data_IF_914061618208
#
_entry.id   IF_914061618208
#
_cell.length_a   1.000
_cell.length_b   1.000
_cell.length_c   1.000
_cell.angle_alpha   90.00
_cell.angle_beta   90.00
_cell.angle_gamma   90.00
#
_symmetry.space_group_name_H-M   'P 1'
#
loop_
_entity.id
_entity.type
_entity.pdbx_description
1 polymer ?
#
# COMPACT_ATOMS: atom_id res chain seq x y z
N UNK A 1 -29.87 20.60 15.42
CA UNK A 1 -28.93 18.88 15.67
C UNK A 1 -29.27 18.63 14.51
N UNK A 2 -27.40 18.65 13.67
CA UNK A 2 -27.23 17.56 12.90
C UNK A 2 -26.67 16.34 13.24
N UNK A 3 -28.12 15.29 12.86
CA UNK A 3 -27.94 13.76 13.70
C UNK A 3 -26.40 13.19 12.47
N UNK A 4 -25.19 13.77 13.17
CA UNK A 4 -24.07 12.38 12.46
C UNK A 4 -24.75 11.01 12.97
N UNK A 5 -24.50 10.06 11.68
CA UNK A 5 -25.00 8.91 11.58
C UNK A 5 -24.20 7.96 13.02
N UNK A 6 -24.74 6.71 13.29
CA UNK A 6 -23.69 6.50 14.28
C UNK A 6 -22.25 5.37 14.03
N UNK A 7 -22.77 5.23 12.49
CA UNK A 7 -20.93 5.00 12.31
C UNK A 7 -21.07 5.52 10.62
N UNK A 8 -19.96 5.00 10.56
CA UNK A 8 -19.05 6.02 8.85
C UNK A 8 -19.90 5.03 7.63
N UNK A 9 -19.81 3.64 7.89
CA UNK A 9 -19.49 2.85 6.55
C UNK A 9 -21.10 2.60 6.83
N UNK A 10 -21.97 2.48 5.81
CA UNK A 10 -23.40 1.85 5.86
C UNK A 10 -23.18 0.75 4.80
N UNK A 11 -24.03 -0.31 4.45
CA UNK A 11 -24.86 -1.37 3.78
C UNK A 11 -24.20 -1.14 2.54
N UNK A 12 -24.32 -0.13 1.64
CA UNK A 12 -23.57 0.09 0.50
C UNK A 12 -22.40 0.53 0.11
N UNK A 13 -21.58 1.14 0.86
CA UNK A 13 -19.96 1.70 0.96
C UNK A 13 -19.40 0.10 0.75
N UNK A 14 -18.16 -0.03 -0.39
CA UNK A 14 -17.30 -0.79 -0.09
C UNK A 14 -17.02 -1.33 1.24
N UNK A 15 -16.40 -2.60 1.62
CA UNK A 15 -15.93 -3.20 2.38
C UNK A 15 -14.64 -2.40 2.97
N UNK A 16 -14.35 -2.17 4.26
CA UNK A 16 -13.12 -1.32 4.22
C UNK A 16 -11.59 -2.28 3.55
N UNK A 17 -11.48 -3.12 3.28
CA UNK A 17 -10.53 -3.93 3.00
C UNK A 17 -10.87 -5.39 1.83
N UNK A 18 -10.45 -5.18 0.86
CA UNK A 18 -10.46 -6.96 0.40
C UNK A 18 -9.12 -7.60 0.29
N UNK A 19 -10.04 -8.86 0.24
CA UNK A 19 -8.73 -10.18 0.41
C UNK A 19 -8.79 -10.99 -0.42
N UNK A 20 -7.33 -10.59 -1.52
CA UNK A 20 -7.43 -11.99 -2.50
C UNK A 20 -6.47 -13.02 -2.40
N UNK A 21 -6.98 -14.07 -2.75
CA UNK A 21 -6.20 -15.42 -2.82
C UNK A 21 -6.01 -16.10 -1.83
N UNK A 22 -7.06 -15.69 -0.77
CA UNK A 22 -7.04 -15.92 0.87
C UNK A 22 -6.16 -17.50 1.34
N UNK A 23 -6.00 -18.24 0.60
CA UNK A 23 -5.76 -19.35 0.54
C UNK A 23 -4.59 -20.08 -0.11
N UNK A 24 -4.02 -19.26 -0.90
CA UNK A 24 -2.74 -18.95 -1.42
C UNK A 24 -1.65 -20.13 -0.89
N UNK A 25 -0.87 -20.90 -1.31
CA UNK A 25 0.01 -21.52 -0.92
C UNK A 25 1.57 -21.10 -0.86
N UNK A 26 1.85 -19.70 -1.64
CA UNK A 26 2.76 -19.03 -1.38
C UNK A 26 3.56 -18.41 -0.43
N UNK A 27 4.46 -17.95 0.05
CA UNK A 27 4.73 -17.60 1.42
C UNK A 27 5.80 -15.92 1.74
N UNK A 28 4.30 -15.02 1.07
CA UNK A 28 4.90 -13.96 0.95
C UNK A 28 2.76 -13.03 1.07
N UNK A 29 2.51 -11.96 1.45
CA UNK A 29 2.02 -10.91 1.79
C UNK A 29 1.81 -10.00 1.06
N UNK A 30 0.99 -9.59 -0.02
CA UNK A 30 1.11 -8.36 -0.57
C UNK A 30 -0.14 -8.13 0.16
N UNK A 31 0.65 -6.54 0.00
CA UNK A 31 -0.40 -4.93 1.00
C UNK A 31 -0.41 -3.71 -0.13
N UNK A 32 -1.48 -3.39 -0.38
CA UNK A 32 -1.86 -2.22 -1.50
C UNK A 32 -2.51 -1.14 -0.47
N UNK A 33 -2.22 -0.38 0.62
CA UNK A 33 -2.95 0.77 1.17
C UNK A 33 -3.91 1.15 0.77
N UNK A 34 -3.55 2.14 -0.59
CA UNK A 34 -4.12 3.03 -1.33
C UNK A 34 -4.67 2.82 -2.71
N UNK A 35 -5.13 1.08 -2.41
CA UNK A 35 -6.18 0.67 -3.73
C UNK A 35 -7.50 1.14 -3.91
N UNK A 36 -7.85 2.05 -3.65
CA UNK A 36 -9.27 2.30 -3.65
C UNK A 36 -9.38 4.13 -3.55
N UNK A 37 -10.14 4.52 -4.66
CA UNK A 37 -10.42 6.01 -4.74
C UNK A 37 -11.96 6.13 -3.59
N UNK A 38 -12.43 4.76 -3.51
CA UNK A 38 -13.77 5.15 -2.81
C UNK A 38 -13.33 6.19 -1.72
N UNK A 39 -15.13 6.86 -1.31
CA UNK A 39 -15.11 7.43 -0.15
C UNK A 39 -16.39 7.20 0.58
N UNK A 40 -16.78 7.05 2.01
CA UNK A 40 -17.76 6.35 2.36
C UNK A 40 -19.20 7.22 2.12
N UNK A 41 -20.29 7.47 1.80
CA UNK A 41 -21.15 7.70 1.15
C UNK A 41 -21.63 8.44 2.68
N UNK A 42 -21.23 8.38 3.65
CA UNK A 42 -21.56 9.04 4.67
C UNK A 42 -21.11 10.84 5.10
N UNK A 43 -19.54 10.53 3.89
CA UNK A 43 -18.60 11.85 4.22
C UNK A 43 -18.80 12.11 2.43
N UNK A 44 -19.91 11.82 1.60
CA UNK A 44 -20.56 12.61 0.42
C UNK A 44 -18.94 12.37 -0.79
N UNK A 45 -18.70 13.56 -1.02
CA UNK A 45 -17.43 13.79 -1.89
C UNK A 45 -15.96 14.08 -1.48
N UNK A 46 -16.09 14.42 0.13
CA UNK A 46 -15.36 14.95 0.86
C UNK A 46 -15.10 16.70 0.65
N UNK A 47 -16.03 16.99 -0.38
CA UNK A 47 -16.21 17.99 -1.22
C UNK A 47 -15.12 18.61 -2.17
N UNK A 48 -15.02 17.60 -3.23
CA UNK A 48 -13.90 17.63 -3.59
C UNK A 48 -14.70 16.78 -5.31
N UNK A 49 -14.92 18.13 -6.24
CA UNK A 49 -14.79 16.96 -7.87
C UNK A 49 -14.05 16.11 -7.99
N UNK A 50 -14.82 14.88 -8.72
CA UNK A 50 -15.02 13.90 -9.22
C UNK A 50 -13.15 13.79 -9.67
N UNK A 51 -12.95 14.49 -10.72
CA UNK A 51 -11.35 14.71 -10.92
C UNK A 51 -10.36 14.63 -10.14
N UNK A 52 -10.43 15.63 -8.84
CA UNK A 52 -9.69 15.16 -8.11
C UNK A 52 -9.64 14.27 -7.14
N UNK A 53 -10.58 13.40 -6.42
CA UNK A 53 -10.56 12.19 -6.42
C UNK A 53 -10.05 11.20 -7.11
N UNK A 54 -9.74 10.93 -8.13
CA UNK A 54 -9.02 10.14 -8.93
C UNK A 54 -7.78 10.54 -9.12
N UNK A 55 -7.40 11.31 -8.84
CA UNK A 55 -6.10 11.62 -9.21
C UNK A 55 -5.01 10.89 -7.60
N UNK A 56 -4.13 11.16 -8.13
CA UNK A 56 -3.02 10.34 -6.84
C UNK A 56 -2.87 10.90 -5.78
N UNK A 57 -3.29 12.37 -5.26
CA UNK A 57 -4.22 12.24 -3.68
C UNK A 57 -4.97 11.26 -3.48
N UNK A 58 -5.79 10.83 -4.04
CA UNK A 58 -6.89 9.95 -3.45
C UNK A 58 -6.69 8.13 -3.67
N UNK A 59 -5.52 8.09 -4.16
CA UNK A 59 -5.39 6.79 -4.10
C UNK A 59 -3.84 6.26 -5.06
N UNK A 60 -3.18 5.38 -5.22
CA UNK A 60 -2.00 4.80 -5.49
C UNK A 60 -2.96 4.52 -6.92
N UNK A 61 -2.48 5.05 -8.42
CA UNK A 61 -2.95 4.55 -9.47
C UNK A 61 -2.43 3.35 -10.21
N UNK A 62 -3.15 2.31 -10.41
CA UNK A 62 -2.85 0.97 -11.31
C UNK A 62 -2.05 -0.31 -9.93
N UNK A 63 -1.63 0.48 -8.90
CA UNK A 63 -1.62 -0.24 -7.86
C UNK A 63 -2.17 -1.30 -7.80
N UNK A 64 -3.23 -1.68 -6.93
CA UNK A 64 -3.94 -2.40 -7.03
C UNK A 64 -3.72 -3.58 -8.34
N UNK A 65 -4.19 -3.25 -9.39
CA UNK A 65 -4.07 -4.23 -10.34
C UNK A 65 -3.08 -4.71 -10.53
N UNK A 66 -1.52 -3.96 -10.30
CA UNK A 66 -0.38 -4.87 -10.26
C UNK A 66 -0.10 -6.17 -8.85
N UNK A 67 -0.93 -5.87 -8.06
CA UNK A 67 -1.14 -6.70 -6.93
C UNK A 67 -2.04 -7.53 -7.16
N UNK A 68 -2.71 -6.93 -7.90
CA UNK A 68 -3.74 -8.29 -8.40
C UNK A 68 -3.25 -9.32 -8.86
N UNK A 69 -2.40 -9.19 -9.60
CA UNK A 69 -1.22 -10.02 -10.72
C UNK A 69 -0.74 -10.74 -10.05
N UNK A 70 0.52 -9.95 -8.92
CA UNK A 70 1.18 -10.61 -8.57
C UNK A 70 1.19 -11.74 -7.37
N UNK A 71 -0.53 -11.09 -6.65
CA UNK A 71 -0.69 -12.19 -5.91
C UNK A 71 -1.24 -13.57 -6.61
N UNK A 72 -1.90 -13.47 -7.64
CA UNK A 72 -1.91 -14.55 -8.63
C UNK A 72 -0.77 -15.39 -9.18
N UNK A 73 0.09 -14.43 -9.51
CA UNK A 73 1.37 -15.43 -10.10
C UNK A 73 2.32 -15.99 -9.11
N UNK A 74 1.85 -15.51 -7.74
CA UNK A 74 2.89 -15.98 -6.86
C UNK A 74 2.42 -17.34 -6.06
N UNK A 75 0.93 -16.82 -6.26
CA UNK A 75 -0.36 -18.12 -5.56
C UNK A 75 -0.16 -17.26 -3.94
N UNK A 76 -0.26 -16.09 -3.49
CA UNK A 76 -0.18 -15.62 -2.57
C UNK A 76 -1.08 -14.52 -1.53
N UNK A 77 -1.15 -14.73 -0.86
CA UNK A 77 -2.65 -13.77 -0.08
C UNK A 77 -2.29 -12.46 -0.28
N UNK A 78 -3.13 -11.63 -0.83
CA UNK A 78 -2.99 -9.84 -0.63
C UNK A 78 -4.13 -9.41 0.07
N UNK A 79 -3.73 -7.99 0.83
CA UNK A 79 -4.84 -7.57 1.43
C UNK A 79 -4.64 -5.94 0.92
N UNK A 80 -6.00 -5.56 0.67
CA UNK A 80 -6.42 -4.31 -0.15
C UNK A 80 -6.80 -3.09 0.44
N UNK A 81 -6.81 -2.21 0.46
CA UNK A 81 -7.40 -0.87 1.42
C UNK A 81 -8.57 -0.75 0.09
N UNK A 82 -9.91 -0.52 1.11
CA UNK A 82 -11.32 -0.26 0.40
C UNK A 82 -11.07 1.06 0.20
N UNK A 83 -10.84 1.91 0.62
CA UNK A 83 -11.06 3.84 0.60
C UNK A 83 -10.12 4.57 0.31
N UNK A 84 -10.45 5.52 -0.12
CA UNK A 84 -9.08 6.38 -0.47
C UNK A 84 -8.40 7.31 1.07
N UNK A 85 -7.31 7.26 0.79
CA UNK A 85 -6.23 7.60 1.56
C UNK A 85 -6.39 9.00 2.08
N UNK A 86 -7.26 9.76 1.07
CA UNK A 86 -8.37 11.25 1.82
C UNK A 86 -9.01 10.93 2.83
N UNK A 87 -9.56 9.99 3.01
CA UNK A 87 -10.47 9.46 4.07
C UNK A 87 -9.89 9.18 5.75
N UNK A 88 -8.97 8.32 5.58
CA UNK A 88 -8.00 7.74 6.04
C UNK A 88 -6.99 7.37 5.58
N UNK A 89 -5.02 7.61 5.43
CA UNK A 89 -4.44 6.53 5.55
C UNK A 89 -3.97 6.00 5.95
N UNK A 90 -4.09 4.54 5.63
CA UNK A 90 -3.65 3.67 6.06
C UNK A 90 -2.21 3.26 6.38
N UNK A 91 -1.02 3.40 5.34
CA UNK A 91 0.29 4.16 5.48
C UNK A 91 0.37 5.05 6.46
N UNK A 92 -0.52 5.61 7.46
CA UNK A 92 0.54 6.71 8.10
C UNK A 92 0.58 6.55 9.64
N UNK A 93 1.17 6.66 10.69
CA UNK A 93 0.98 7.06 11.89
C UNK A 93 -0.25 7.53 12.37
N UNK A 94 -0.86 7.21 13.13
CA UNK A 94 -2.56 8.07 13.71
C UNK A 94 -2.14 9.62 14.19
N UNK A 95 -1.10 9.62 14.53
CA UNK A 95 -0.79 10.83 15.04
C UNK A 95 -0.31 11.99 14.12
N UNK A 96 0.27 11.46 12.88
CA UNK A 96 0.47 12.28 11.73
C UNK A 96 -0.45 12.54 11.37
N UNK A 97 -0.88 14.24 10.73
CA UNK A 97 -1.63 14.90 10.51
C UNK A 97 -2.17 14.92 8.88
N UNK A 98 -1.12 13.92 8.42
CA UNK A 98 -1.26 13.68 6.87
C UNK A 98 -1.95 12.70 7.20
N UNK A 99 -2.22 11.37 8.05
CA UNK A 99 -3.22 10.70 7.99
C UNK A 99 -4.52 10.95 7.46
N UNK A 100 -5.27 12.21 7.96
CA UNK A 100 -6.45 12.68 7.29
C UNK A 100 -5.92 14.20 6.74
N UNK A 101 -5.96 14.60 5.67
CA UNK A 101 -4.93 15.89 4.75
C UNK A 101 -5.84 16.88 5.25
N UNK A 102 -5.49 18.11 5.26
CA UNK A 102 -6.51 18.64 4.80
C UNK A 102 -6.21 19.64 3.28
N UNK A 103 -5.04 19.65 3.62
CA UNK A 103 -4.80 19.80 1.70
C UNK A 103 -3.73 18.74 1.67
N UNK A 104 -3.94 18.29 -0.15
CA UNK A 104 -2.82 17.27 -0.25
C UNK A 104 -2.99 18.12 -2.15
N UNK A 105 -1.59 17.65 -2.00
CA UNK A 105 -0.68 18.20 -3.26
C UNK A 105 -1.44 19.47 -3.73
N UNK A 106 -1.56 21.19 -3.03
CA UNK A 106 -2.04 22.19 -3.15
C UNK A 106 -3.57 22.38 -3.23
N UNK A 107 -4.25 20.81 -3.38
CA UNK A 107 -5.76 20.66 -3.33
C UNK A 107 -6.32 20.59 -2.10
N UNK A 108 -7.41 21.83 -1.52
CA UNK A 108 -7.64 21.73 0.00
C UNK A 108 -9.01 20.39 -0.01
N UNK A 109 -8.85 19.59 0.74
CA UNK A 109 -10.35 18.70 0.92
C UNK A 109 -10.85 18.99 2.33
N UNK A 110 -12.29 19.68 1.47
CA UNK A 110 -12.53 20.46 2.27
C UNK A 110 -13.70 19.46 3.49
N UNK A 111 -13.84 18.19 3.10
CA UNK A 111 -14.64 17.71 4.15
C UNK A 111 -13.48 16.82 5.43
N UNK A 112 -12.32 17.42 4.99
CA UNK A 112 -11.11 17.15 6.76
C UNK A 112 -11.12 18.79 7.12
N UNK A 113 -11.28 19.78 6.74
CA UNK A 113 -11.48 20.79 7.48
C UNK A 113 -12.23 20.84 8.92
N UNK A 114 -11.73 20.62 9.99
CA UNK A 114 -12.14 20.79 11.26
C UNK A 114 -12.73 19.30 11.51
N UNK A 115 -12.40 17.90 11.36
CA UNK A 115 -12.99 16.77 11.38
C UNK A 115 -12.76 16.99 13.02
N UNK A 116 -14.49 16.42 13.33
CA UNK A 116 -14.22 16.31 15.11
C UNK A 116 -13.56 15.20 15.49
N UNK A 117 -13.39 15.11 16.91
CA UNK A 117 -12.83 13.82 17.14
C UNK A 117 -13.71 12.67 16.96
N UNK A 118 -15.34 12.92 17.04
CA UNK A 118 -15.69 11.89 16.87
C UNK A 118 -16.02 10.95 15.53
N UNK A 119 -16.23 11.81 14.83
CA UNK A 119 -15.93 11.34 13.10
C UNK A 119 -13.97 10.99 13.02
N UNK A 120 -13.08 11.46 13.61
CA UNK A 120 -11.88 10.75 13.26
C UNK A 120 -11.70 9.44 13.92
N UNK A 121 -11.88 9.37 15.14
CA UNK A 121 -12.51 7.68 15.35
C UNK A 121 -12.94 6.74 14.83
N UNK A 122 -13.98 7.22 14.45
CA UNK A 122 -15.20 6.51 13.36
C UNK A 122 -13.93 5.87 12.38
N UNK A 123 -13.49 6.76 11.88
CA UNK A 123 -12.86 6.86 10.31
C UNK A 123 -11.68 5.48 10.73
N UNK A 124 -10.72 5.72 11.80
CA UNK A 124 -10.26 4.83 12.91
C UNK A 124 -11.03 3.35 13.04
N UNK A 125 -11.78 3.34 13.97
CA UNK A 125 -12.39 2.23 13.64
C UNK A 125 -12.97 1.51 12.65
N UNK A 126 -13.59 1.68 11.68
CA UNK A 126 -14.43 1.44 10.86
C UNK A 126 -13.61 0.99 9.23
N UNK A 127 -12.44 1.54 9.34
CA UNK A 127 -11.47 1.75 8.35
C UNK A 127 -9.99 1.10 8.28
N UNK A 128 -9.14 2.16 9.36
CA UNK A 128 -7.71 2.12 9.48
C UNK A 128 -7.67 0.44 10.21
N UNK A 129 -8.39 -0.01 11.53
CA UNK A 129 -8.05 -0.91 12.60
C UNK A 129 -8.61 -2.26 11.56
N UNK A 130 -10.23 -2.44 11.24
CA UNK A 130 -10.32 -3.31 10.27
C UNK A 130 -9.13 -3.82 9.02
N UNK A 131 -8.42 -2.81 8.18
CA UNK A 131 -7.31 -3.14 7.63
C UNK A 131 -6.28 -3.66 7.54
N UNK A 132 -5.83 -2.62 9.12
CA UNK A 132 -4.39 -3.38 10.02
C UNK A 132 -5.12 -4.97 10.28
N UNK A 133 -5.76 -5.58 10.78
CA UNK A 133 -6.11 -6.78 11.49
C UNK A 133 -6.54 -7.69 10.75
N UNK A 134 -6.77 -7.18 9.40
CA UNK A 134 -6.64 -7.84 8.29
C UNK A 134 -4.91 -8.65 7.63
N UNK A 135 -4.31 -7.34 7.87
CA UNK A 135 -2.77 -7.68 7.85
C UNK A 135 -2.47 -8.96 8.88
N UNK A 136 -2.40 -8.52 9.66
CA UNK A 136 -1.99 -9.35 11.44
C UNK A 136 -2.62 -10.80 11.21
N UNK A 137 -4.01 -10.70 11.28
CA UNK A 137 -4.61 -12.44 10.84
C UNK A 137 -3.93 -13.30 9.95
N UNK A 138 -3.30 -12.35 8.53
CA UNK A 138 -2.49 -13.39 8.20
C UNK A 138 -1.03 -13.35 8.26
N UNK A 139 -0.57 -12.92 8.61
CA UNK A 139 0.25 -12.80 9.41
C UNK A 139 0.52 -13.68 10.25
N UNK A 140 -0.20 -14.06 11.55
CA UNK A 140 -0.73 -15.08 12.28
C UNK A 140 -0.89 -16.33 11.88
N UNK A 141 -1.44 -16.23 10.64
CA UNK A 141 -1.76 -18.00 10.01
C UNK A 141 -0.86 -18.25 9.59
N UNK A 142 0.37 -17.36 8.42
CA UNK A 142 1.60 -17.94 8.63
C UNK A 142 2.59 -18.51 9.91
N UNK A 143 2.47 -17.83 10.64
CA UNK A 143 3.10 -18.12 11.74
C UNK A 143 2.74 -19.47 12.55
N UNK A 144 1.32 -19.36 12.64
CA UNK A 144 0.92 -20.88 12.98
C UNK A 144 1.41 -22.21 12.38
N UNK A 145 2.14 -21.60 11.28
CA UNK A 145 3.08 -22.62 10.40
C UNK A 145 4.23 -22.67 10.21
N UNK A 146 4.77 -21.81 11.55
CA UNK A 146 6.19 -21.42 11.28
C UNK A 146 6.82 -20.89 10.22
N UNK A 147 5.94 -20.15 9.24
CA UNK A 147 6.48 -19.18 8.31
C UNK A 147 6.98 -18.04 8.78
N UNK A 148 7.53 -17.31 8.33
CA UNK A 148 8.16 -15.63 8.85
C UNK A 148 7.61 -15.16 6.87
N UNK A 149 6.33 -14.46 6.75
CA UNK A 149 5.74 -14.15 5.45
C UNK A 149 6.57 -13.16 5.17
N UNK A 150 6.96 -13.11 3.82
CA UNK A 150 7.84 -11.72 3.01
C UNK A 150 6.56 -10.76 2.78
N UNK A 151 6.89 -9.98 3.59
CA UNK A 151 5.61 -8.42 3.33
C UNK A 151 6.15 -7.73 2.39
N UNK A 152 5.14 -7.11 1.19
CA UNK A 152 5.33 -6.57 0.05
C UNK A 152 4.25 -5.57 -0.37
N UNK A 153 4.90 -4.62 0.08
CA UNK A 153 3.89 -3.68 -0.57
C UNK A 153 4.42 -2.92 -1.59
N UNK A 154 3.23 -2.91 -2.19
CA UNK A 154 2.66 -2.27 -3.77
C UNK A 154 2.09 -0.38 -3.59
N UNK A 155 2.95 0.15 -3.93
CA UNK A 155 2.54 1.89 -4.31
C UNK A 155 3.02 2.35 -6.23
N UNK A 156 2.39 3.45 -6.14
CA UNK A 156 2.69 4.15 -7.20
C UNK A 156 3.01 5.52 -6.55
N UNK A 157 3.73 6.52 -7.21
CA UNK A 157 3.74 7.63 -7.21
C UNK A 157 4.19 8.69 -8.79
N UNK A 158 3.76 9.89 -8.55
CA UNK A 158 3.19 10.70 -9.77
C UNK A 158 4.86 10.77 -9.97
N UNK A 159 4.68 10.96 -11.92
CA UNK A 159 5.67 11.21 -12.53
C UNK A 159 6.23 12.56 -12.49
N UNK A 160 5.65 14.10 -11.81
CA UNK A 160 6.11 14.78 -11.21
C UNK A 160 5.25 15.14 -9.97
N UNK A 161 6.46 15.73 -9.23
CA UNK A 161 5.63 16.47 -7.08
C UNK A 161 6.34 17.41 -7.18
N UNK A 162 5.47 19.12 -6.97
CA UNK A 162 5.76 19.67 -6.71
C UNK A 162 7.07 20.67 -7.92
N UNK A 163 6.60 20.55 -9.07
CA UNK A 163 7.51 21.03 -9.85
C UNK A 163 8.91 20.30 -10.34
N UNK A 164 9.03 19.00 -9.44
CA UNK A 164 10.10 18.27 -9.59
C UNK A 164 9.58 17.02 -10.69
N UNK A 165 10.42 16.82 -11.70
CA UNK A 165 10.93 15.40 -12.66
C UNK A 165 11.27 14.42 -12.02
N UNK A 166 10.71 13.50 -11.26
CA UNK A 166 10.81 11.75 -10.84
C UNK A 166 11.35 10.98 -12.17
N UNK A 167 12.79 10.93 -11.85
CA UNK A 167 13.56 10.22 -13.32
C UNK A 167 12.94 8.91 -12.93
N UNK A 168 12.98 8.39 -11.72
CA UNK A 168 12.53 6.74 -11.13
C UNK A 168 11.43 6.55 -12.36
N UNK A 169 11.19 5.42 -12.78
CA UNK A 169 10.12 4.21 -13.25
C UNK A 169 9.70 3.40 -12.34
N UNK A 170 10.94 3.20 -11.40
CA UNK A 170 10.62 1.96 -9.80
C UNK A 170 11.22 2.58 -8.76
N UNK A 171 10.83 2.54 -7.58
CA UNK A 171 11.50 2.88 -6.41
C UNK A 171 11.28 1.39 -5.64
N UNK A 172 12.35 0.82 -5.31
CA UNK A 172 12.23 -0.31 -3.77
C UNK A 172 12.51 0.48 -2.41
N UNK A 173 12.29 0.67 -1.30
CA UNK A 173 11.87 1.33 -0.33
C UNK A 173 12.08 0.03 0.85
N UNK A 174 13.43 0.63 1.49
CA UNK A 174 13.37 -0.18 2.74
C UNK A 174 14.31 0.50 3.63
N UNK A 175 14.35 0.07 5.29
CA UNK A 175 14.90 0.42 6.07
C UNK A 175 15.98 -0.33 6.91
N UNK A 176 15.76 -1.50 7.70
CA UNK A 176 17.16 -2.38 7.92
C UNK A 176 17.06 -3.44 7.27
N UNK A 177 15.60 -3.52 7.08
CA UNK A 177 15.56 -5.59 6.57
C UNK A 177 15.76 -5.23 4.93
N UNK A 178 17.21 -6.59 4.84
CA UNK A 178 18.03 -5.84 3.21
C UNK A 178 17.92 -7.09 2.43
N UNK A 179 16.78 -8.18 2.80
CA UNK A 179 16.83 -9.47 2.65
C UNK A 179 16.16 -9.61 1.56
N UNK A 180 14.83 -8.59 1.31
CA UNK A 180 14.40 -8.71 -0.29
C UNK A 180 15.13 -7.41 -1.18
N UNK A 181 15.31 -6.51 -1.00
CA UNK A 181 15.63 -5.19 -1.18
C UNK A 181 17.03 -5.13 -2.05
N UNK A 182 18.07 -5.49 -1.40
CA UNK A 182 19.00 -5.96 -1.69
C UNK A 182 19.02 -6.82 -3.24
N UNK A 183 19.03 -8.02 -3.41
CA UNK A 183 18.52 -9.34 -4.47
C UNK A 183 17.46 -8.01 -5.53
N UNK A 184 16.56 -7.40 -5.16
CA UNK A 184 15.75 -7.53 -5.68
C UNK A 184 15.95 -6.00 -6.51
N UNK A 185 16.99 -5.04 -6.15
CA UNK A 185 17.68 -4.27 -6.82
C UNK A 185 18.99 -4.79 -7.92
N UNK A 186 19.39 -5.74 -7.50
CA UNK A 186 20.43 -6.50 -8.34
C UNK A 186 19.50 -7.24 -9.57
N UNK A 187 18.88 -7.70 -9.25
CA UNK A 187 17.99 -8.51 -10.62
C UNK A 187 16.97 -7.73 -11.22
N UNK A 188 16.47 -6.01 -10.97
CA UNK A 188 15.71 -5.69 -11.26
C UNK A 188 17.04 -4.70 -12.53
N UNK A 189 18.08 -4.37 -11.64
CA UNK A 189 19.45 -3.85 -12.74
C UNK A 189 19.55 -4.27 -13.92
N UNK A 190 19.60 -6.36 -13.47
CA UNK A 190 20.60 -7.38 -14.12
C UNK A 190 19.54 -7.20 -15.62
N UNK A 191 18.39 -7.46 -15.14
CA UNK A 191 17.19 -8.11 -16.03
C UNK A 191 16.98 -7.12 -16.80
N UNK A 192 16.59 -5.42 -16.48
CA UNK A 192 15.92 -4.37 -16.80
C UNK A 192 17.43 -3.32 -17.26
N UNK A 193 18.44 -3.59 -17.86
CA UNK A 193 19.86 -2.62 -18.02
C UNK A 193 19.13 -1.15 -18.27
N UNK A 194 17.95 -1.08 -18.78
CA UNK A 194 17.50 1.08 -19.45
C UNK A 194 16.52 1.29 -18.35
N UNK A 195 16.28 0.85 -16.69
CA UNK A 195 15.66 1.13 -16.20
C UNK A 195 16.17 1.93 -15.20
N UNK A 196 15.63 3.13 -14.78
CA UNK A 196 15.82 4.22 -13.28
C UNK A 196 15.47 3.40 -12.70
N UNK A 197 15.71 2.75 -11.79
CA UNK A 197 15.51 2.26 -10.24
C UNK A 197 16.55 3.42 -9.40
N UNK A 198 15.11 3.21 -8.36
CA UNK A 198 15.28 4.15 -7.07
C UNK A 198 15.40 3.17 -5.88
N UNK A 199 16.88 3.86 -4.92
CA UNK A 199 17.66 2.82 -3.69
C UNK A 199 16.70 3.49 -2.84
N UNK A 200 15.70 3.44 -2.17
CA UNK A 200 14.67 4.47 -1.38
C UNK A 200 14.61 5.99 -1.89
N UNK A 201 13.93 5.93 -3.06
CA UNK A 201 13.41 6.87 -4.26
C UNK A 201 12.13 6.63 -4.92
N UNK A 202 11.46 7.63 -5.27
CA UNK A 202 11.64 9.07 -4.58
C UNK A 202 10.76 8.95 -3.45
N UNK A 203 10.55 8.08 -2.35
CA UNK A 203 10.45 8.53 -1.04
C UNK A 203 11.49 6.86 -0.46
N UNK A 204 11.83 7.19 0.47
CA UNK A 204 12.70 6.64 2.01
C UNK A 204 11.34 5.56 2.93
N UNK A 205 12.05 3.63 3.09
CA UNK A 205 11.67 3.48 4.01
C UNK A 205 12.28 3.57 5.56
N UNK A 206 12.76 4.53 5.47
CA UNK A 206 13.22 5.12 6.82
C UNK A 206 12.20 6.17 7.40
N UNK A 207 10.87 6.41 6.66
CA UNK A 207 10.13 7.81 6.78
C UNK A 207 9.21 7.35 7.82
N UNK A 208 9.04 7.87 9.39
CA UNK A 208 8.78 7.98 10.25
C UNK A 208 7.43 7.82 10.49
N UNK A 209 6.65 8.89 9.64
CA UNK A 209 5.08 8.48 9.61
C UNK A 209 4.80 7.37 8.71
N UNK A 210 5.23 6.11 8.12
CA UNK A 210 4.58 5.31 7.63
C UNK A 210 4.52 4.19 8.66
N UNK A 211 3.31 3.68 8.13
CA UNK A 211 3.18 2.72 9.31
C UNK A 211 2.34 1.02 8.48
N UNK A 212 2.46 0.53 7.76
CA UNK A 212 2.32 -1.05 7.40
C UNK A 212 3.83 -1.80 7.18
N UNK A 213 4.49 -1.02 6.62
CA UNK A 213 5.93 -1.78 6.67
C UNK A 213 6.02 -1.89 8.01
N UNK A 214 6.14 -1.15 8.58
CA UNK A 214 7.08 -0.40 9.88
C UNK A 214 6.43 -1.32 10.96
N UNK A 215 4.88 -1.23 10.99
CA UNK A 215 4.38 -1.77 12.19
C UNK A 215 4.12 -3.50 12.29
N UNK A 216 4.00 -3.90 10.40
CA UNK A 216 3.91 -5.53 10.60
C UNK A 216 4.91 -5.92 10.37
N UNK A 217 5.77 -5.64 9.63
CA UNK A 217 6.99 -6.11 9.07
C UNK A 217 8.40 -6.04 9.67
N UNK A 218 8.87 -4.89 10.10
CA UNK A 218 10.09 -4.15 10.69
C UNK A 218 10.04 -4.56 12.34
N UNK A 219 8.86 -4.17 12.52
CA UNK A 219 9.07 -4.10 14.54
C UNK A 219 8.94 -5.52 14.59
N UNK A 220 8.59 -6.57 13.52
CA UNK A 220 8.28 -8.05 13.73
C UNK A 220 9.42 -9.27 13.22
N UNK A 221 10.82 -8.20 13.02
CA UNK A 221 12.24 -9.09 12.22
C UNK A 221 11.43 -10.13 10.57
N UNK A 222 10.14 -9.47 9.88
CA UNK A 222 9.88 -10.13 9.42
C UNK A 222 10.91 -9.54 7.51
N UNK A 223 10.66 -10.76 6.49
CA UNK A 223 11.36 -10.24 5.31
C UNK A 223 10.13 -8.77 4.67
N UNK A 224 10.93 -7.91 4.13
CA UNK A 224 9.86 -7.06 3.76
C UNK A 224 10.75 -5.85 2.54
N UNK A 225 9.61 -5.21 1.94
CA UNK A 225 10.14 -4.18 0.74
C UNK A 225 8.73 -3.79 0.34
N UNK A 226 9.06 -2.50 0.09
CA UNK A 226 7.73 -1.47 -0.53
C UNK A 226 8.61 -1.24 -1.80
N UNK A 227 7.29 -1.03 -2.75
CA UNK A 227 7.51 -0.82 -3.70
C UNK A 227 6.59 0.47 -4.63
N UNK A 228 7.42 1.54 -5.24
CA UNK A 228 6.32 2.63 -5.90
C UNK A 228 7.07 2.57 -7.65
N UNK A 229 5.50 2.31 -7.86
CA UNK A 229 6.02 2.33 -9.47
C UNK A 229 5.12 3.77 -10.05
N UNK A 230 6.43 4.22 -10.76
CA UNK A 230 5.73 5.75 -11.54
C UNK A 230 4.22 5.21 -12.32
N UNK A 231 3.41 6.02 -11.77
CA UNK A 231 1.77 5.62 -12.13
C UNK A 231 1.62 5.83 -13.59
N UNK A 232 2.26 6.73 -14.40
CA UNK A 232 1.95 6.91 -16.18
C UNK A 232 2.66 5.87 -16.68
N UNK A 233 3.23 4.76 -16.19
CA UNK A 233 4.00 3.59 -16.78
C UNK A 233 2.46 2.14 -16.11
N UNK A 234 1.57 2.62 -15.05
CA UNK A 234 0.51 1.61 -14.93
C UNK A 234 -0.97 2.15 -14.56
N UNK A 235 -0.98 3.19 -15.67
CA UNK A 235 -2.40 3.75 -15.64
C UNK A 235 -3.28 3.24 -16.95
N UNK A 236 -2.63 1.87 -17.15
CA UNK A 236 -3.24 0.93 -18.32
C UNK A 236 -3.48 -0.28 -17.60
N UNK A 237 -4.24 -1.48 -18.07
CA UNK A 237 -4.49 -2.57 -17.92
C UNK A 237 -2.86 -3.07 -18.47
N UNK A 238 -2.44 -2.83 -19.68
CA UNK A 238 -1.44 -3.86 -20.45
C UNK A 238 0.26 -2.86 -19.45
N UNK A 239 -0.03 -1.55 -19.74
CA UNK A 239 1.21 -1.05 -18.26
C UNK A 239 1.06 -2.13 -16.82
N UNK A 240 -0.01 -2.54 -16.19
CA UNK A 240 -0.01 -2.91 -14.94
C UNK A 240 0.57 -4.65 -15.53
N UNK A 241 -0.12 -4.93 -16.67
CA UNK A 241 0.76 -6.32 -16.70
C UNK A 241 2.00 -6.22 -17.24
N UNK A 242 2.46 -5.08 -17.56
CA UNK A 242 4.12 -5.31 -18.19
C UNK A 242 4.92 -5.26 -16.93
N UNK A 243 4.66 -4.28 -16.10
CA UNK A 243 5.16 -4.07 -14.59
C UNK A 243 5.11 -5.05 -13.73
N UNK A 244 3.94 -6.03 -13.66
CA UNK A 244 3.96 -7.03 -12.60
C UNK A 244 4.38 -8.06 -13.72
N UNK A 245 4.74 -8.60 -14.49
CA UNK A 245 5.94 -9.16 -15.01
C UNK A 245 7.24 -8.53 -14.88
N UNK A 246 7.73 -7.22 -15.24
CA UNK A 246 9.38 -6.77 -14.39
C UNK A 246 9.21 -7.43 -13.11
N UNK A 247 8.77 -7.32 -12.62
CA UNK A 247 8.12 -7.07 -10.73
C UNK A 247 8.08 -8.39 -10.68
N UNK A 248 7.30 -9.72 -11.14
CA UNK A 248 7.28 -11.15 -10.67
C UNK A 248 9.03 -11.63 -11.21
N UNK A 249 9.17 -11.11 -12.73
CA UNK A 249 10.59 -11.90 -12.83
C UNK A 249 11.48 -11.63 -11.92
N UNK A 250 11.95 -10.54 -11.38
CA UNK A 250 12.85 -9.96 -10.02
C UNK A 250 12.63 -10.66 -9.16
N UNK A 251 11.01 -11.37 -8.45
CA UNK A 251 11.45 -11.57 -7.71
C UNK A 251 10.80 -13.13 -7.70
N UNK A 252 10.93 -13.92 -8.38
CA UNK A 252 10.90 -15.20 -8.50
C UNK A 252 12.29 -15.97 -8.16
N UNK A 253 13.16 -15.83 -8.06
CA UNK A 253 14.39 -16.40 -7.22
C UNK A 253 14.66 -16.38 -5.83
N UNK A 254 14.00 -15.11 -5.60
CA UNK A 254 13.90 -14.11 -4.04
C UNK A 254 12.98 -15.29 -3.43
N UNK A 255 11.37 -15.37 -3.63
CA UNK A 255 10.12 -15.83 -3.41
C UNK A 255 10.62 -17.67 -3.07
N UNK A 256 11.38 -17.64 -4.16
CA UNK A 256 11.39 -18.94 -4.46
C UNK A 256 12.42 -19.58 -2.99
N UNK A 257 13.41 -18.69 -2.49
CA UNK A 257 14.67 -19.21 -1.44
C UNK A 257 13.81 -19.81 -0.23
N UNK A 258 13.65 -20.88 0.35
CA UNK A 258 13.01 -21.00 1.21
C UNK A 258 13.39 -20.64 2.66
N UNK A 259 15.15 -19.57 2.59
CA UNK A 259 15.77 -19.45 3.89
C UNK A 259 15.09 -18.43 3.91
N UNK A 260 14.20 -17.81 2.96
CA UNK A 260 13.24 -16.07 3.32
C UNK A 260 12.81 -16.26 4.63
N UNK A 261 12.25 -17.68 4.69
CA UNK A 261 10.86 -17.03 5.39
C UNK A 261 10.80 -18.20 6.98
N UNK A 262 12.53 -17.98 7.00
CA UNK A 262 13.04 -18.63 8.37
C UNK A 262 12.36 -17.78 9.38
N UNK A 263 11.94 -18.26 10.36
CA UNK A 263 11.93 -17.19 11.71
C UNK A 263 12.95 -17.28 12.46
N UNK A 264 13.87 -16.07 12.29
CA UNK A 264 14.73 -15.61 13.27
C UNK A 264 14.36 -15.46 14.47
N UNK A 265 15.43 -16.42 15.49
CA UNK A 265 15.47 -15.71 16.72
C UNK A 265 16.50 -14.97 17.14
N UNK A 266 16.55 -13.86 17.80
CA UNK A 266 17.16 -13.05 18.41
C UNK A 266 18.01 -13.80 19.43
#
# INVERSE_FOLDING_TARGET
VSHHPAHLLCSDDPAPFDVLNDDGKGHALFVCDHASHAIPQSLGTLGLPEAERKRHIGWDIGARKVTEILSERFDCPAVLGGFSRLVIDCNRQLWDPTGMPEVADKTVVPGNQNVSPSEHMKRIKEIFLPYHWAIEERIARFHAHKIAPAIIAIHSFTPVFQGFERPWEIGVLWDEDARIPRSLLENLCTQNPDLTIGDNEPYSGRHMADYTIDHHAEAANLPCVSIEIRQDLIDTDAGCEKWAKILGDAFDSILADPNLYKIRRD
#
